data_IF_126609162063
#
_entry.id   IF_126609162063
#
_cell.length_a   1.000
_cell.length_b   1.000
_cell.length_c   1.000
_cell.angle_alpha   90.00
_cell.angle_beta   90.00
_cell.angle_gamma   90.00
#
_symmetry.space_group_name_H-M   'P 1'
#
loop_
_entity.id
_entity.type
_entity.pdbx_description
1 polymer ?
#
# COMPACT_ATOMS: atom_id res chain seq x y z
N UNK A 1 -27.10 -4.29 20.36
CA UNK A 1 -28.09 -5.13 19.89
C UNK A 1 -27.82 -5.88 18.72
N UNK A 2 -28.12 -7.01 18.23
CA UNK A 2 -27.67 -7.46 16.65
C UNK A 2 -28.33 -6.30 15.19
N UNK A 3 -28.02 -6.06 14.45
CA UNK A 3 -28.65 -5.64 13.22
C UNK A 3 -30.08 -5.88 13.07
N UNK A 4 -31.38 -5.25 12.91
CA UNK A 4 -32.48 -5.63 13.10
C UNK A 4 -32.51 -5.66 11.69
N UNK A 5 -33.13 -6.77 10.38
CA UNK A 5 -33.82 -6.74 9.09
C UNK A 5 -34.53 -5.79 9.13
N UNK A 6 -34.66 -4.52 8.67
CA UNK A 6 -36.16 -3.97 8.31
C UNK A 6 -37.06 -4.40 7.10
N UNK A 7 -37.52 -4.73 8.23
CA UNK A 7 -38.94 -5.02 8.13
C UNK A 7 -40.16 -4.34 8.29
N UNK A 8 -39.95 -3.19 7.40
CA UNK A 8 -41.13 -2.19 7.41
C UNK A 8 -42.55 -2.46 7.23
N UNK A 9 -43.22 -2.45 7.92
CA UNK A 9 -44.76 -2.98 7.92
C UNK A 9 -45.89 -1.91 8.06
N UNK A 10 -45.51 -0.56 7.77
CA UNK A 10 -46.01 0.36 8.41
C UNK A 10 -47.31 0.84 7.31
N UNK A 11 -48.50 1.32 8.00
CA UNK A 11 -49.80 1.70 7.09
C UNK A 11 -49.07 2.48 6.08
N UNK A 12 -48.10 3.11 6.04
CA UNK A 12 -47.58 4.80 4.94
C UNK A 12 -47.07 3.52 3.96
N UNK A 13 -47.04 2.18 3.85
CA UNK A 13 -46.04 2.00 2.89
C UNK A 13 -46.76 0.97 1.85
N UNK A 14 -48.50 1.13 2.05
CA UNK A 14 -49.06 0.52 1.30
C UNK A 14 -49.35 1.74 -0.08
N UNK A 15 -48.52 2.95 -0.16
CA UNK A 15 -48.93 3.70 -1.18
C UNK A 15 -47.21 4.03 -1.77
N UNK A 16 -46.40 3.66 -1.09
CA UNK A 16 -44.88 3.86 -1.64
C UNK A 16 -44.91 2.49 -2.71
N UNK A 17 -44.20 3.52 -3.81
CA UNK A 17 -43.50 2.20 -5.14
C UNK A 17 -42.19 1.70 -4.36
N UNK A 18 -42.54 0.25 -4.52
CA UNK A 18 -41.21 -0.72 -3.88
C UNK A 18 -40.25 -1.00 -5.07
N UNK A 19 -39.09 -0.93 -4.58
CA UNK A 19 -38.11 -1.10 -5.53
C UNK A 19 -37.87 -2.06 -6.00
N UNK A 20 -38.78 -3.35 -6.09
CA UNK A 20 -39.07 -4.54 -6.95
C UNK A 20 -39.68 -4.09 -7.96
N UNK A 21 -40.84 -3.06 -8.08
CA UNK A 21 -41.28 -2.72 -9.06
C UNK A 21 -41.15 -1.68 -10.06
N UNK A 22 -40.36 -1.31 -9.64
CA UNK A 22 -39.55 -0.08 -10.42
C UNK A 22 -38.27 -0.33 -11.12
N UNK A 23 -37.54 -1.14 -10.56
CA UNK A 23 -36.77 -1.63 -11.17
C UNK A 23 -36.48 -2.80 -12.05
N UNK A 24 -35.78 -2.63 -13.43
CA UNK A 24 -35.23 -3.63 -13.84
C UNK A 24 -34.36 -4.79 -13.15
N UNK A 25 -35.62 -5.95 -13.22
CA UNK A 25 -35.06 -7.05 -12.81
C UNK A 25 -33.56 -7.96 -13.79
N UNK A 26 -33.85 -7.39 -14.30
CA UNK A 26 -32.75 -8.12 -15.44
C UNK A 26 -31.18 -7.21 -15.37
N UNK A 27 -31.29 -6.10 -13.93
CA UNK A 27 -30.27 -5.38 -14.13
C UNK A 27 -29.13 -6.45 -13.49
N UNK A 28 -27.86 -5.68 -13.90
CA UNK A 28 -26.67 -6.88 -13.08
C UNK A 28 -26.40 -6.53 -12.07
N UNK A 29 -26.82 -5.50 -11.27
CA UNK A 29 -26.79 -5.37 -9.67
C UNK A 29 -27.98 -6.11 -8.54
N UNK A 30 -29.12 -6.44 -9.55
CA UNK A 30 -30.24 -7.56 -9.44
C UNK A 30 -30.02 -8.44 -9.41
N UNK A 31 -29.31 -9.00 -10.62
CA UNK A 31 -28.44 -10.36 -10.53
C UNK A 31 -27.80 -11.00 -9.21
N UNK A 32 -27.10 -10.09 -8.85
CA UNK A 32 -25.62 -10.53 -8.01
C UNK A 32 -25.78 -10.20 -6.95
N UNK A 33 -27.60 -8.99 -6.54
CA UNK A 33 -28.06 -9.33 -4.72
C UNK A 33 -28.84 -10.12 -4.88
N UNK A 34 -29.10 -11.14 -6.21
CA UNK A 34 -29.80 -12.14 -5.70
C UNK A 34 -28.57 -13.68 -5.15
N UNK A 35 -28.07 -13.51 -5.83
CA UNK A 35 -26.73 -14.23 -6.17
C UNK A 35 -25.90 -14.69 -4.70
N UNK A 36 -26.12 -13.63 -4.23
CA UNK A 36 -25.05 -13.48 -2.57
C UNK A 36 -26.17 -14.24 -1.79
N UNK A 37 -25.58 -14.53 -0.62
CA UNK A 37 -25.86 -15.18 0.27
C UNK A 37 -25.83 -14.23 1.38
N UNK A 38 -26.66 -13.41 1.26
CA UNK A 38 -26.98 -12.24 2.80
C UNK A 38 -27.07 -13.03 3.99
N UNK A 39 -27.75 -14.24 4.31
CA UNK A 39 -28.11 -14.52 5.83
C UNK A 39 -26.54 -15.40 5.86
N UNK A 40 -25.47 -15.94 5.29
CA UNK A 40 -24.45 -16.31 5.40
C UNK A 40 -23.29 -15.31 6.08
N UNK A 41 -23.55 -13.91 5.59
CA UNK A 41 -23.20 -12.56 5.93
C UNK A 41 -23.33 -12.08 6.80
N UNK A 42 -25.42 -11.98 7.01
CA UNK A 42 -25.43 -11.70 7.93
C UNK A 42 -25.03 -12.72 9.60
N UNK A 43 -24.89 -14.12 9.57
CA UNK A 43 -24.83 -14.83 10.36
C UNK A 43 -22.83 -14.40 10.78
N UNK A 44 -22.14 -14.51 9.94
CA UNK A 44 -20.75 -13.98 10.19
C UNK A 44 -20.96 -12.98 10.51
N UNK A 45 -21.33 -11.41 9.82
CA UNK A 45 -20.94 -10.17 10.31
C UNK A 45 -21.66 -9.80 11.73
N UNK A 46 -22.91 -10.69 12.15
CA UNK A 46 -24.08 -10.31 12.87
C UNK A 46 -23.40 -10.66 14.42
N UNK A 47 -22.66 -11.60 14.57
CA UNK A 47 -21.71 -12.26 15.71
C UNK A 47 -20.87 -11.16 16.34
N UNK A 48 -20.64 -10.27 15.87
CA UNK A 48 -19.96 -8.80 16.83
C UNK A 48 -20.89 -8.13 17.21
N UNK A 49 -22.35 -8.34 17.19
CA UNK A 49 -23.17 -7.26 17.62
C UNK A 49 -23.93 -8.02 19.27
N UNK A 50 -23.28 -7.50 20.28
CA UNK A 50 -24.08 -7.52 21.45
C UNK A 50 -25.46 -6.91 21.43
N UNK A 51 -26.16 -7.66 22.11
CA UNK A 51 -27.70 -7.06 22.61
C UNK A 51 -27.51 -6.06 24.14
N UNK A 52 -26.72 -5.19 24.06
CA UNK A 52 -26.45 -4.12 24.61
C UNK A 52 -27.38 -3.12 24.46
N UNK A 53 -27.43 -2.13 25.37
CA UNK A 53 -28.12 -0.54 25.11
C UNK A 53 -27.19 0.38 24.68
N UNK A 54 -28.16 1.05 23.40
CA UNK A 54 -27.44 1.69 22.66
C UNK A 54 -27.96 2.15 21.15
N UNK A 55 -27.96 3.15 20.49
CA UNK A 55 -28.45 3.26 19.22
C UNK A 55 -28.26 1.62 18.65
N UNK A 56 -29.09 1.32 17.94
CA UNK A 56 -29.02 0.27 16.92
C UNK A 56 -27.83 0.31 15.91
N UNK A 57 -27.14 -1.08 15.75
CA UNK A 57 -26.20 -0.73 14.39
C UNK A 57 -27.00 -0.60 13.30
N UNK A 58 -26.20 -0.54 11.93
CA UNK A 58 -26.80 -0.31 10.98
C UNK A 58 -27.10 -2.03 10.27
N UNK A 59 -28.12 -2.45 9.41
CA UNK A 59 -28.10 -3.42 8.95
C UNK A 59 -26.32 -4.47 8.41
N UNK A 60 -26.98 -5.13 8.01
CA UNK A 60 -25.61 -5.89 7.90
C UNK A 60 -25.46 -5.88 6.14
N UNK A 61 -26.94 -6.16 5.58
CA UNK A 61 -27.10 -6.32 4.35
C UNK A 61 -26.05 -4.64 4.08
N UNK A 62 -26.62 -3.60 4.47
CA UNK A 62 -26.67 -2.12 4.01
C UNK A 62 -25.18 -2.24 4.21
N UNK A 63 -24.80 -2.71 5.24
CA UNK A 63 -22.99 -2.08 5.41
C UNK A 63 -22.24 -2.96 4.53
N UNK A 64 -22.21 -4.24 3.94
CA UNK A 64 -21.45 -5.28 3.41
C UNK A 64 -22.19 -4.65 1.55
N UNK A 65 -23.04 -4.16 1.40
CA UNK A 65 -23.70 -3.55 0.27
C UNK A 65 -22.88 -2.94 -0.27
N UNK A 66 -22.54 -1.32 0.87
CA UNK A 66 -22.21 -0.12 0.85
C UNK A 66 -20.06 -0.96 0.38
N UNK A 67 -19.28 -2.13 1.01
CA UNK A 67 -18.24 -2.01 1.60
C UNK A 67 -18.34 -3.03 -0.20
N UNK A 68 -19.16 -3.77 -0.84
CA UNK A 68 -19.13 -4.06 -2.53
C UNK A 68 -19.08 -3.21 -3.38
N UNK A 69 -20.14 -2.56 -3.35
CA UNK A 69 -20.34 -0.82 -3.92
C UNK A 69 -18.96 -0.10 -4.41
N UNK A 70 -18.68 0.24 -3.01
CA UNK A 70 -17.43 1.37 -3.24
C UNK A 70 -15.89 0.49 -3.55
N UNK A 71 -15.89 -0.61 -3.28
CA UNK A 71 -14.74 -1.40 -3.60
C UNK A 71 -15.08 -2.01 -5.24
N UNK A 72 -16.17 -2.41 -6.23
CA UNK A 72 -16.47 -2.29 -7.51
C UNK A 72 -16.48 -1.18 -8.26
N UNK A 73 -16.74 -0.58 -7.57
CA UNK A 73 -16.98 1.24 -8.05
C UNK A 73 -15.49 1.73 -8.19
N UNK A 74 -14.61 1.78 -6.98
CA UNK A 74 -13.83 2.40 -6.45
C UNK A 74 -14.08 3.83 -6.24
N UNK A 75 -14.83 4.10 -5.35
CA UNK A 75 -15.89 5.19 -4.95
C UNK A 75 -14.79 6.13 -3.60
N UNK A 76 -14.63 6.99 -3.01
CA UNK A 76 -14.51 7.60 -2.09
C UNK A 76 -15.74 7.49 -1.05
N UNK A 77 -15.84 7.81 -0.09
CA UNK A 77 -16.59 7.30 1.02
C UNK A 77 -17.84 8.49 0.42
N UNK A 78 -17.48 9.96 0.79
CA UNK A 78 -18.50 10.88 0.11
C UNK A 78 -19.09 10.21 -1.22
N UNK A 79 -18.13 10.19 -2.20
CA UNK A 79 -18.99 9.61 -4.04
C UNK A 79 -20.14 8.75 -3.30
N UNK A 80 -19.01 7.46 -2.71
CA UNK A 80 -20.37 6.28 -2.18
C UNK A 80 -22.10 6.83 -1.92
N UNK A 81 -21.77 8.10 -1.04
CA UNK A 81 -22.49 8.42 -0.28
C UNK A 81 -24.02 9.24 -0.92
N UNK A 82 -23.67 10.14 -1.79
CA UNK A 82 -23.85 10.77 -3.37
C UNK A 82 -24.63 9.79 -3.93
N UNK A 83 -23.79 8.86 -4.90
CA UNK A 83 -24.53 7.63 -5.37
C UNK A 83 -25.64 7.27 -5.05
N UNK A 84 -25.53 6.54 -3.98
CA UNK A 84 -26.68 5.89 -3.06
C UNK A 84 -28.11 6.54 -2.73
N UNK A 85 -27.57 8.02 -2.37
CA UNK A 85 -28.77 8.75 -2.61
C UNK A 85 -29.64 8.58 -4.11
N UNK A 86 -28.83 8.83 -4.90
CA UNK A 86 -29.23 9.11 -6.43
C UNK A 86 -29.58 8.04 -7.47
N UNK A 87 -29.25 6.63 -7.02
CA UNK A 87 -29.57 5.47 -7.27
C UNK A 87 -30.04 4.35 -6.60
N UNK A 88 -31.74 4.43 -7.50
CA UNK A 88 -32.35 2.95 -6.63
C UNK A 88 -31.34 1.68 -6.93
N UNK A 89 -30.76 1.40 -7.57
CA UNK A 89 -29.79 -0.11 -7.84
C UNK A 89 -29.23 -0.21 -6.34
N UNK A 90 -28.68 1.12 -5.86
CA UNK A 90 -27.53 1.15 -4.94
C UNK A 90 -28.83 0.76 -3.67
N UNK A 91 -29.42 1.19 -3.50
CA UNK A 91 -30.32 1.04 -2.54
C UNK A 91 -30.85 -0.14 -2.20
N UNK A 92 -31.74 -0.69 -2.99
CA UNK A 92 -31.86 -2.53 -3.31
C UNK A 92 -31.17 -2.99 -2.90
N UNK A 93 -29.73 -2.50 -3.53
CA UNK A 93 -28.63 -3.58 -3.41
C UNK A 93 -28.49 -4.53 -1.93
N UNK A 94 -28.09 -3.10 -1.59
CA UNK A 94 -28.10 -2.97 -0.02
C UNK A 94 -29.25 -2.75 0.98
N UNK A 95 -30.24 -3.42 0.70
CA UNK A 95 -31.66 -4.56 1.22
C UNK A 95 -32.48 -3.24 1.21
N UNK A 96 -32.51 -1.75 1.02
CA UNK A 96 -33.65 -0.81 1.30
C UNK A 96 -35.10 -1.67 0.32
N UNK A 97 -36.51 -1.77 0.73
CA UNK A 97 -37.12 -2.18 0.23
C UNK A 97 -37.95 -0.71 -0.92
N UNK A 98 -37.67 0.29 -0.55
CA UNK A 98 -38.38 1.56 -0.90
C UNK A 98 -37.05 2.33 -1.12
N UNK A 99 -37.43 3.37 -1.97
CA UNK A 99 -36.73 4.53 -2.89
C UNK A 99 -36.29 5.56 -1.11
N UNK A 100 -35.19 5.92 -0.60
CA UNK A 100 -34.88 6.68 0.08
C UNK A 100 -34.02 8.04 -0.28
N UNK A 101 -34.72 8.80 -0.02
CA UNK A 101 -34.28 10.62 -0.01
C UNK A 101 -33.23 11.28 0.46
N UNK A 102 -32.99 10.22 1.41
CA UNK A 102 -32.20 10.84 3.12
C UNK A 102 -31.02 9.46 2.86
N UNK A 103 -30.25 9.92 3.21
CA UNK A 103 -28.79 9.08 4.06
C UNK A 103 -29.38 8.71 5.05
N UNK A 104 -29.05 7.45 5.30
CA UNK A 104 -29.60 6.46 6.50
C UNK A 104 -28.04 5.94 7.06
N UNK A 105 -27.16 6.36 6.53
CA UNK A 105 -26.11 5.89 7.49
C UNK A 105 -24.95 7.48 7.02
N UNK A 106 -23.96 7.43 7.80
CA UNK A 106 -22.84 8.78 7.31
C UNK A 106 -21.55 7.83 6.48
N UNK A 107 -20.85 8.93 6.30
CA UNK A 107 -19.28 8.76 5.54
C UNK A 107 -18.53 8.16 6.40
N UNK A 108 -18.43 7.99 7.87
CA UNK A 108 -18.03 7.51 8.62
C UNK A 108 -18.34 6.09 9.13
N UNK A 109 -19.39 6.03 8.92
CA UNK A 109 -20.29 4.17 8.54
C UNK A 109 -19.54 2.93 8.57
N UNK A 110 -18.93 3.26 7.22
CA UNK A 110 -17.68 2.05 6.77
C UNK A 110 -16.52 1.56 7.53
N UNK A 111 -16.02 3.50 7.90
CA UNK A 111 -14.55 2.99 8.36
C UNK A 111 -14.80 2.51 9.82
N UNK A 112 -15.98 2.91 10.75
CA UNK A 112 -16.10 2.27 11.98
C UNK A 112 -16.68 1.00 11.86
N UNK A 113 -17.56 0.21 11.02
CA UNK A 113 -17.79 -0.98 11.03
C UNK A 113 -16.42 -2.09 10.21
N UNK A 114 -15.78 -1.75 9.34
CA UNK A 114 -14.59 -2.50 9.12
C UNK A 114 -13.59 -2.14 10.17
N UNK A 115 -12.91 -1.63 11.28
CA UNK A 115 -13.00 -1.37 12.23
C UNK A 115 -13.04 -2.40 13.29
N UNK A 116 -14.41 -2.27 13.46
CA UNK A 116 -15.26 -3.33 14.47
C UNK A 116 -15.26 -4.99 13.76
N UNK A 117 -14.98 -5.27 12.34
CA UNK A 117 -15.31 -6.21 12.32
C UNK A 117 -13.97 -6.95 12.86
N UNK A 118 -12.92 -6.42 12.19
CA UNK A 118 -11.43 -6.74 11.85
C UNK A 118 -11.42 -7.77 10.75
N UNK A 119 -9.99 -8.22 10.52
CA UNK A 119 -9.59 -8.94 9.35
C UNK A 119 -10.23 -10.01 9.13
N UNK A 120 -10.65 -11.05 9.76
CA UNK A 120 -11.03 -12.22 10.05
C UNK A 120 -12.64 -12.44 10.04
N UNK A 121 -13.41 -11.75 10.07
CA UNK A 121 -14.70 -11.39 9.76
C UNK A 121 -15.32 -10.81 8.26
N UNK A 122 -13.96 -9.79 7.81
CA UNK A 122 -13.99 -9.26 6.27
C UNK A 122 -13.51 -10.34 5.71
N UNK A 123 -12.99 -11.52 5.37
CA UNK A 123 -13.06 -12.70 4.71
C UNK A 123 -14.14 -13.14 4.96
N UNK A 124 -15.50 -12.98 5.41
CA UNK A 124 -16.32 -13.64 4.98
C UNK A 124 -17.08 -12.98 4.03
N UNK A 125 -16.84 -11.90 3.51
CA UNK A 125 -17.45 -11.15 2.34
C UNK A 125 -16.17 -11.74 1.18
N UNK A 126 -15.20 -11.84 1.34
CA UNK A 126 -14.06 -12.14 -0.02
C UNK A 126 -14.66 -13.71 0.17
N UNK A 127 -15.16 -14.42 0.88
CA UNK A 127 -15.44 -16.08 0.75
C UNK A 127 -16.85 -16.17 -0.28
N UNK A 128 -17.42 -15.17 0.20
CA UNK A 128 -18.89 -15.03 -0.30
C UNK A 128 -18.69 -14.31 -1.25
N UNK A 129 -17.86 -13.36 -1.70
CA UNK A 129 -17.69 -12.74 -3.50
C UNK A 129 -17.03 -13.96 -4.27
N UNK A 130 -16.60 -14.78 -3.21
CA UNK A 130 -15.45 -15.89 -4.72
C UNK A 130 -16.84 -16.83 -4.83
N UNK A 131 -17.46 -17.18 -3.73
CA UNK A 131 -18.58 -18.22 -4.25
C UNK A 131 -19.54 -18.08 -4.94
N UNK A 132 -20.01 -16.50 -4.82
CA UNK A 132 -21.04 -15.88 -5.96
C UNK A 132 -20.29 -15.47 -7.48
N UNK A 133 -19.26 -15.51 -7.39
CA UNK A 133 -18.54 -15.48 -8.64
C UNK A 133 -18.37 -17.03 -8.65
N UNK A 134 -18.09 -18.39 -8.65
CA UNK A 134 -18.00 -19.34 -8.84
C UNK A 134 -19.62 -19.71 -9.50
N UNK A 135 -20.43 -19.27 -8.51
CA UNK A 135 -22.24 -19.77 -8.44
C UNK A 135 -22.45 -19.34 -10.37
N UNK A 136 -22.27 -18.00 -10.17
CA UNK A 136 -22.69 -17.23 -11.61
C UNK A 136 -21.73 -17.42 -12.64
N UNK A 137 -20.56 -19.04 -12.63
CA UNK A 137 -19.72 -18.98 -13.90
C UNK A 137 -18.45 -17.69 -14.42
N UNK A 138 -18.56 -16.96 -13.48
CA UNK A 138 -17.61 -15.79 -13.60
C UNK A 138 -16.54 -16.12 -13.29
N UNK A 139 -16.08 -17.24 -12.58
CA UNK A 139 -14.46 -17.55 -12.20
C UNK A 139 -14.70 -19.09 -11.94
N UNK A 140 -13.78 -19.87 -12.06
CA UNK A 140 -13.73 -21.40 -11.96
C UNK A 140 -13.08 -21.32 -10.49
N UNK A 141 -13.14 -23.22 -10.13
CA UNK A 141 -12.18 -22.93 -8.82
C UNK A 141 -10.53 -23.16 -9.08
N UNK A 142 -10.42 -23.96 -10.35
CA UNK A 142 -9.01 -23.47 -10.62
C UNK A 142 -8.47 -22.06 -10.46
N UNK A 143 -8.98 -21.19 -10.89
CA UNK A 143 -8.62 -20.03 -10.89
C UNK A 143 -8.19 -19.07 -9.63
N UNK A 144 -8.67 -19.56 -8.33
CA UNK A 144 -8.27 -19.01 -7.19
C UNK A 144 -6.94 -19.97 -6.63
N UNK A 145 -6.27 -20.56 -7.32
CA UNK A 145 -5.23 -21.76 -6.67
C UNK A 145 -3.92 -20.86 -6.96
N UNK A 146 -3.83 -19.32 -7.39
CA UNK A 146 -2.62 -18.74 -7.45
C UNK A 146 -3.05 -17.45 -7.49
N UNK A 147 -2.76 -15.85 -6.84
CA UNK A 147 -2.95 -14.75 -6.72
C UNK A 147 -1.69 -14.18 -7.21
N UNK A 148 -2.21 -13.47 -8.26
CA UNK A 148 -0.92 -12.36 -8.45
C UNK A 148 -0.88 -11.07 -8.17
N UNK A 149 -0.19 -10.92 -7.45
CA UNK A 149 -0.04 -9.45 -6.67
C UNK A 149 0.59 -8.39 -7.65
N UNK A 150 0.28 -7.61 -8.54
CA UNK A 150 1.04 -6.30 -8.85
C UNK A 150 1.55 -5.69 -7.95
N UNK A 151 2.10 -5.27 -7.30
CA UNK A 151 2.86 -4.38 -6.84
C UNK A 151 2.78 -3.00 -7.35
N UNK A 152 2.34 -2.26 -7.23
CA UNK A 152 2.27 -0.76 -7.80
C UNK A 152 3.77 -0.56 -7.58
N UNK A 153 5.08 -0.05 -8.42
CA UNK A 153 6.31 0.02 -8.62
C UNK A 153 5.83 1.51 -7.75
N UNK A 154 6.12 1.82 -6.34
CA UNK A 154 6.51 2.60 -5.09
C UNK A 154 7.67 3.57 -5.77
N UNK A 155 7.77 4.59 -6.17
CA UNK A 155 8.75 5.40 -6.27
C UNK A 155 9.68 5.46 -4.64
N UNK A 156 10.42 4.71 -4.96
CA UNK A 156 11.37 4.52 -3.84
C UNK A 156 12.30 6.07 -4.11
N UNK A 157 12.40 6.82 -2.53
CA UNK A 157 12.60 7.81 -3.00
C UNK A 157 14.67 7.96 -2.94
N UNK A 158 14.93 6.44 -3.77
CA UNK A 158 16.91 6.60 -3.80
C UNK A 158 16.91 7.23 -5.17
N UNK A 159 18.10 8.14 -5.29
CA UNK A 159 18.36 8.46 -6.47
C UNK A 159 19.42 7.40 -7.04
N UNK A 160 19.18 7.34 -8.22
CA UNK A 160 19.59 6.42 -9.52
C UNK A 160 21.35 6.52 -8.94
N UNK A 161 21.34 4.88 -8.66
CA UNK A 161 22.80 4.61 -8.32
C UNK A 161 24.22 4.75 -9.24
N UNK A 162 24.35 5.63 -9.42
CA UNK A 162 25.62 6.05 -10.42
C UNK A 162 27.01 5.63 -9.41
N UNK A 163 27.94 4.66 -10.04
CA UNK A 163 29.26 4.44 -9.27
C UNK A 163 29.73 5.63 -9.04
N UNK A 164 30.00 6.67 -9.02
CA UNK A 164 31.05 7.89 -9.25
C UNK A 164 30.00 8.72 -7.88
N UNK A 165 28.40 8.64 -7.72
CA UNK A 165 27.77 8.85 -6.37
C UNK A 165 27.98 7.64 -5.53
N UNK A 166 27.72 6.73 -5.81
CA UNK A 166 27.84 5.63 -4.59
C UNK A 166 29.03 5.98 -4.27
N UNK A 167 30.58 5.95 -4.58
CA UNK A 167 32.06 5.99 -4.34
C UNK A 167 31.69 7.70 -3.57
N UNK A 168 31.52 8.37 -3.74
CA UNK A 168 31.46 9.94 -2.95
C UNK A 168 30.08 9.81 -1.69
N UNK A 169 29.41 8.94 -2.14
CA UNK A 169 28.27 8.88 -0.66
C UNK A 169 29.02 7.85 0.79
N UNK A 170 29.93 6.66 0.11
CA UNK A 170 31.03 5.87 0.88
C UNK A 170 31.57 6.61 1.53
N UNK A 171 32.49 7.69 0.81
CA UNK A 171 33.32 8.53 1.27
C UNK A 171 32.83 9.40 2.23
N UNK A 172 31.55 10.02 2.24
CA UNK A 172 31.04 10.77 3.02
C UNK A 172 30.28 10.10 4.19
N UNK A 173 30.07 8.82 4.28
CA UNK A 173 29.46 8.17 5.48
C UNK A 173 31.31 7.81 6.20
N UNK A 174 32.18 7.82 5.50
CA UNK A 174 33.11 7.40 6.12
C UNK A 174 33.91 8.44 6.83
N UNK A 175 33.79 9.15 6.14
CA UNK A 175 34.56 10.55 6.92
C UNK A 175 33.37 11.09 8.07
N UNK A 176 31.59 11.05 8.26
CA UNK A 176 31.04 11.66 8.82
C UNK A 176 31.12 10.26 9.64
N UNK A 177 31.62 9.15 10.12
CA UNK A 177 31.83 7.94 11.19
C UNK A 177 33.28 8.54 11.78
N UNK A 178 34.24 8.69 11.16
CA UNK A 178 35.37 8.61 11.60
C UNK A 178 35.17 10.18 12.55
N UNK A 179 34.79 11.33 11.72
CA UNK A 179 34.39 12.39 12.20
C UNK A 179 33.58 12.60 14.35
N UNK A 180 32.82 11.47 14.32
CA UNK A 180 31.61 10.90 15.41
C UNK A 180 32.31 10.35 16.61
N UNK A 181 34.17 9.20 16.04
CA UNK A 181 34.66 8.46 16.97
C UNK A 181 36.07 8.99 16.91
N UNK A 182 35.87 10.18 16.83
CA UNK A 182 37.81 10.87 17.09
C UNK A 182 38.14 10.60 16.20
N UNK A 183 38.30 9.60 15.15
CA UNK A 183 39.29 8.98 14.28
C UNK A 183 39.72 10.45 13.38
N UNK A 184 40.85 10.93 13.78
CA UNK A 184 41.75 11.96 13.01
C UNK A 184 42.18 11.60 11.86
N UNK A 185 41.80 11.77 10.41
CA UNK A 185 42.31 11.41 9.19
C UNK A 185 43.00 11.77 8.66
N UNK A 186 44.12 11.67 7.48
CA UNK A 186 45.11 12.25 6.95
C UNK A 186 44.18 12.92 5.98
N UNK A 187 42.99 12.85 5.30
CA UNK A 187 42.54 13.75 4.28
C UNK A 187 41.13 13.10 3.98
N UNK A 188 40.21 14.11 4.21
CA UNK A 188 38.80 13.67 3.56
C UNK A 188 38.37 13.49 2.55
N UNK A 189 38.83 14.48 1.67
CA UNK A 189 38.91 14.42 0.35
C UNK A 189 37.44 14.99 0.16
N UNK A 190 36.64 15.99 1.31
CA UNK A 190 35.80 16.74 0.90
C UNK A 190 35.03 17.37 -0.29
N UNK A 191 36.47 18.20 -0.30
CA UNK A 191 36.16 19.44 -1.64
C UNK A 191 36.35 18.68 -2.52
N UNK A 192 37.44 18.16 -2.94
CA UNK A 192 38.00 17.14 -4.11
C UNK A 192 37.01 16.77 -4.53
N UNK A 193 36.72 15.65 -3.98
CA UNK A 193 36.00 14.51 -4.17
C UNK A 193 34.22 14.95 -4.59
N UNK A 194 34.25 16.77 -4.48
CA UNK A 194 32.71 17.07 -4.79
C UNK A 194 32.75 17.47 -6.10
N UNK A 195 33.99 17.97 -6.38
CA UNK A 195 34.24 18.68 -7.75
C UNK A 195 34.61 17.53 -8.75
N UNK A 196 35.15 16.39 -8.37
CA UNK A 196 35.42 15.30 -8.84
C UNK A 196 34.16 14.84 -9.20
N UNK A 197 33.55 14.72 -8.73
CA UNK A 197 31.93 14.23 -9.12
C UNK A 197 31.12 14.82 -9.46
N UNK A 198 31.05 16.25 -9.33
CA UNK A 198 30.55 17.46 -11.01
C UNK A 198 30.90 17.30 -12.27
N UNK A 199 32.52 17.01 -12.59
CA UNK A 199 33.15 16.70 -13.23
C UNK A 199 32.74 15.55 -14.23
N UNK A 200 32.63 14.57 -13.27
CA UNK A 200 32.09 13.56 -14.05
C UNK A 200 30.52 13.43 -14.27
N UNK A 201 30.10 14.06 -13.76
CA UNK A 201 28.57 14.14 -14.51
C UNK A 201 28.44 14.77 -15.57
N UNK A 202 28.97 16.02 -15.38
CA UNK A 202 29.45 16.96 -16.73
C UNK A 202 29.72 15.85 -18.07
N UNK A 203 30.97 15.52 -17.53
CA UNK A 203 31.52 14.72 -19.23
C UNK A 203 30.58 13.24 -19.67
N UNK A 204 29.83 12.84 -18.55
CA UNK A 204 29.25 11.55 -18.69
C UNK A 204 28.05 12.24 -19.64
N UNK A 205 27.25 13.23 -19.34
CA UNK A 205 26.01 13.95 -19.68
C UNK A 205 26.29 13.96 -21.20
N UNK A 206 28.00 15.21 -21.30
CA UNK A 206 28.51 15.43 -22.65
C UNK A 206 29.20 14.40 -23.81
N UNK A 207 29.02 12.97 -22.79
CA UNK A 207 29.09 11.69 -23.67
C UNK A 207 31.00 11.64 -23.90
N UNK A 208 31.60 12.34 -22.99
CA UNK A 208 32.80 12.50 -23.16
C UNK A 208 33.72 11.34 -22.32
N UNK A 209 33.49 9.98 -22.09
CA UNK A 209 33.48 9.04 -21.48
C UNK A 209 35.28 9.16 -21.01
N UNK A 210 36.00 9.41 -22.35
CA UNK A 210 37.40 9.27 -21.56
C UNK A 210 37.61 10.18 -20.26
N UNK A 211 37.38 11.49 -20.34
CA UNK A 211 37.18 11.98 -19.26
C UNK A 211 36.66 11.81 -18.07
N UNK A 212 35.44 11.73 -18.28
CA UNK A 212 34.49 10.75 -16.99
C UNK A 212 35.30 9.57 -16.57
N UNK A 213 35.14 8.71 -16.86
CA UNK A 213 36.30 7.29 -16.73
C UNK A 213 37.42 8.06 -15.44
N UNK A 214 38.53 8.96 -16.29
CA UNK A 214 39.18 9.56 -15.50
C UNK A 214 39.40 10.50 -13.85
N UNK A 215 37.77 10.82 -13.70
CA UNK A 215 37.39 11.49 -12.68
C UNK A 215 36.61 10.15 -11.84
N UNK A 216 35.64 9.19 -12.72
CA UNK A 216 35.65 8.12 -11.46
C UNK A 216 36.84 7.52 -11.05
N UNK A 217 37.97 7.19 -12.03
CA UNK A 217 39.44 6.66 -11.44
C UNK A 217 39.90 7.67 -9.87
N UNK A 218 39.65 8.74 -10.16
CA UNK A 218 40.11 9.95 -8.95
C UNK A 218 38.93 9.37 -7.75
N UNK A 219 37.94 9.43 -7.94
CA UNK A 219 36.88 8.88 -6.91
C UNK A 219 37.24 7.81 -6.45
N UNK A 220 37.08 7.04 -6.84
CA UNK A 220 37.93 6.01 -6.40
C UNK A 220 39.03 5.55 -5.58
N UNK A 221 40.19 5.89 -6.47
CA UNK A 221 41.38 6.48 -5.75
C UNK A 221 41.42 7.26 -4.28
N UNK A 222 40.50 7.93 -4.08
CA UNK A 222 40.12 8.48 -2.81
C UNK A 222 39.39 8.15 -1.59
N UNK A 223 38.54 7.63 -2.26
CA UNK A 223 37.83 6.06 -1.47
C UNK A 223 38.81 5.35 -0.93
N UNK A 224 39.46 4.98 -1.37
CA UNK A 224 40.13 3.48 -1.28
C UNK A 224 41.58 4.49 -0.19
N UNK A 225 42.19 5.12 -0.63
CA UNK A 225 42.84 5.96 0.42
C UNK A 225 42.46 6.53 1.64
N UNK A 226 41.06 6.82 1.80
CA UNK A 226 40.30 6.95 3.12
C UNK A 226 39.74 5.59 3.80
N UNK A 227 39.76 4.39 3.44
CA UNK A 227 39.55 3.17 3.37
C UNK A 227 40.78 2.74 3.97
N UNK A 228 41.65 2.64 3.88
CA UNK A 228 43.23 2.63 4.29
C UNK A 228 43.63 3.37 5.64
N UNK A 229 42.99 4.50 5.17
CA UNK A 229 43.50 5.72 6.44
C UNK A 229 42.47 5.29 7.66
N UNK A 230 41.63 4.77 7.57
CA UNK A 230 40.87 4.56 8.95
C UNK A 230 40.91 2.63 9.40
N UNK A 231 41.59 2.26 8.39
CA UNK A 231 42.18 0.15 8.69
C UNK A 231 43.20 0.86 9.38
N UNK A 232 44.05 1.47 9.20
CA UNK A 232 45.41 1.85 10.27
C UNK A 232 45.18 2.34 11.49
N UNK A 233 43.85 3.34 11.49
CA UNK A 233 44.06 4.41 12.72
C UNK A 233 43.00 2.87 13.46
N UNK A 234 42.42 2.11 13.37
CA UNK A 234 41.30 1.36 14.14
C UNK A 234 42.08 0.06 14.15
N UNK A 235 43.70 0.15 13.52
CA UNK A 235 44.06 -1.55 13.94
C UNK A 235 44.30 -1.33 16.20
N UNK A 236 44.03 -2.52 16.14
CA UNK A 236 44.51 -2.80 17.61
C UNK A 236 43.14 -2.31 18.72
N UNK A 237 42.39 -1.77 17.74
CA UNK A 237 41.31 -1.05 19.01
C UNK A 237 39.72 -1.86 18.35
N UNK A 238 39.19 -3.08 19.11
CA UNK A 238 38.18 -4.23 18.92
C UNK A 238 37.07 -3.23 18.96
N UNK A 239 36.72 -2.20 19.92
CA UNK A 239 35.47 -1.33 19.86
C UNK A 239 35.22 -0.51 18.39
N UNK A 240 36.27 0.37 17.88
CA UNK A 240 35.74 0.80 16.70
C UNK A 240 36.40 -0.32 15.23
N UNK A 241 37.22 -1.11 15.93
CA UNK A 241 36.56 -1.78 14.61
C UNK A 241 35.07 -2.48 14.40
N UNK A 242 34.68 -2.92 15.58
CA UNK A 242 32.84 -3.53 15.53
C UNK A 242 32.03 -2.44 14.81
N UNK A 243 32.71 -1.06 15.27
CA UNK A 243 31.70 0.38 14.93
C UNK A 243 31.83 0.69 13.21
N UNK A 244 33.25 -0.14 12.54
CA UNK A 244 33.35 0.62 11.31
C UNK A 244 33.32 -0.47 10.54
N UNK A 245 32.97 -1.77 11.23
CA UNK A 245 33.01 -3.15 10.04
C UNK A 245 32.21 -3.06 8.84
N UNK A 246 30.54 -2.65 9.57
CA UNK A 246 29.72 -2.58 7.96
C UNK A 246 30.13 -1.78 7.19
N UNK A 247 30.35 -0.19 7.85
CA UNK A 247 31.03 0.78 6.85
C UNK A 247 31.86 0.68 5.92
N UNK A 248 33.44 -0.22 6.62
CA UNK A 248 33.99 -0.53 5.46
C UNK A 248 33.89 -1.34 4.91
N UNK A 249 33.15 -2.64 4.77
CA UNK A 249 32.77 -3.73 4.20
C UNK A 249 31.97 -3.24 2.91
N UNK A 250 30.63 -2.33 3.32
CA UNK A 250 30.07 -1.65 2.20
C UNK A 250 30.85 -0.80 1.11
N UNK A 251 31.85 -0.15 1.59
CA UNK A 251 32.85 0.57 0.87
C UNK A 251 33.80 0.41 0.32
N UNK A 252 34.29 -1.20 0.40
CA UNK A 252 35.10 -1.99 -0.14
C UNK A 252 34.20 -2.48 -1.17
N UNK A 253 33.18 -3.12 -0.77
CA UNK A 253 31.98 -3.46 -1.99
C UNK A 253 31.68 -2.68 -2.81
N UNK A 254 31.42 -1.18 -2.99
CA UNK A 254 31.53 0.12 -3.91
C UNK A 254 32.64 0.22 -4.31
N UNK A 255 34.44 -0.09 -4.33
CA UNK A 255 34.99 0.74 -4.67
C UNK A 255 35.49 -0.78 -5.61
N UNK A 256 35.12 -1.95 -5.44
CA UNK A 256 35.56 -2.63 -6.22
C UNK A 256 34.62 -3.32 -6.86
N UNK A 257 33.52 -2.89 -7.02
CA UNK A 257 32.19 -2.95 -7.68
C UNK A 257 32.75 -2.83 -9.44
N UNK A 258 33.07 -4.22 -10.61
CA UNK A 258 33.14 -3.61 -11.57
C UNK A 258 31.49 -3.69 -12.95
N UNK A 259 31.53 -2.88 -13.69
CA UNK A 259 30.47 -2.73 -14.57
C UNK A 259 30.13 -4.09 -15.42
N UNK A 260 29.46 -4.78 -14.23
CA UNK A 260 28.32 -5.69 -14.87
C UNK A 260 28.27 -6.73 -13.64
N UNK A 261 29.07 -6.43 -12.11
CA UNK A 261 28.61 -6.72 -11.28
C UNK A 261 27.41 -6.66 -10.55
N UNK A 262 26.31 -7.23 -10.55
CA UNK A 262 24.98 -7.15 -10.38
C UNK A 262 25.06 -7.80 -8.85
N UNK A 263 24.98 -7.15 -8.09
CA UNK A 263 24.72 -7.45 -6.49
C UNK A 263 23.24 -7.79 -6.41
#
# INVERSE_FOLDING_TARGET
>A
MRPKERRDGGQTDLLRARLDQILNMDHALVKLAAAIDWRFLEERLGEVYDDGPGRPPLPTRLMAGLAILKSMHNLSDEGLCERWLENPYYQMFCGEEFFQHRLVFDRTSLTRWRLRMGEERLMALLQESLAAATRLGAAKPADFRAVIVDTTVQEKAITFPTDAKLMQRARERLVKLAKKHGVVLRQSYARVGKFALIKHQRYAHAKQFKRANRQLKRLRTMLGAVIRDIARKIAGQPGLMQVFGLSLSLARRVRDQRQRERG
#
